data_IF_529728065935
#
_entry.id   IF_529728065935
#
_cell.length_a   1.000
_cell.length_b   1.000
_cell.length_c   1.000
_cell.angle_alpha   90.00
_cell.angle_beta   90.00
_cell.angle_gamma   90.00
#
_symmetry.space_group_name_H-M   'P 1'
#
loop_
_entity.id
_entity.type
_entity.pdbx_description
1 polymer ?
#
# COMPACT_ATOMS: atom_id res chain seq x y z
N UNK A 1 2.11 39.05 54.80
CA UNK A 1 1.41 37.80 54.70
C UNK A 1 0.89 37.54 53.30
N UNK A 2 1.73 36.54 52.60
CA UNK A 2 0.92 35.66 51.38
C UNK A 2 0.41 36.68 50.43
N UNK A 3 -0.34 36.08 48.81
CA UNK A 3 0.64 35.92 47.93
C UNK A 3 0.04 36.76 46.23
N UNK A 4 0.63 36.65 45.49
CA UNK A 4 0.08 36.13 44.23
C UNK A 4 0.61 35.52 43.64
N UNK A 5 0.13 34.34 43.67
CA UNK A 5 0.27 33.10 42.47
C UNK A 5 -0.18 33.95 40.85
N UNK A 6 0.43 33.96 40.53
CA UNK A 6 0.16 33.63 38.85
C UNK A 6 -0.11 32.51 38.14
N UNK A 7 -0.73 31.98 37.92
CA UNK A 7 -1.03 30.88 37.21
C UNK A 7 -0.95 30.95 36.24
N UNK A 8 -0.24 29.93 35.32
CA UNK A 8 0.26 29.41 34.02
C UNK A 8 -0.58 29.60 32.94
N UNK A 9 -0.41 29.73 31.67
CA UNK A 9 -0.72 29.44 30.53
C UNK A 9 0.24 28.73 29.68
N UNK A 10 0.74 27.57 29.34
CA UNK A 10 1.25 26.66 28.77
C UNK A 10 0.79 26.24 27.48
N UNK A 11 0.75 27.34 26.38
CA UNK A 11 -0.25 26.74 25.10
C UNK A 11 0.91 25.32 24.77
N UNK A 12 0.62 24.27 24.82
CA UNK A 12 1.27 23.32 24.25
C UNK A 12 0.64 23.18 22.56
N UNK A 13 0.76 23.94 21.80
CA UNK A 13 0.55 23.40 20.74
C UNK A 13 0.95 21.73 19.89
N UNK A 14 0.10 21.18 19.78
CA UNK A 14 0.27 19.45 19.43
C UNK A 14 0.07 19.72 18.49
N UNK A 15 0.79 20.59 17.21
CA UNK A 15 0.79 19.79 15.52
C UNK A 15 0.93 18.36 15.31
N UNK A 16 -0.26 18.42 14.59
CA UNK A 16 -0.34 17.29 14.10
C UNK A 16 0.21 16.58 12.90
N UNK A 17 1.30 15.91 13.64
CA UNK A 17 2.03 15.51 11.81
C UNK A 17 0.94 14.80 11.05
N UNK A 18 0.82 14.68 9.94
CA UNK A 18 -0.27 14.06 9.19
C UNK A 18 0.83 13.30 8.55
N UNK A 19 1.11 12.05 9.45
CA UNK A 19 1.96 11.43 8.64
C UNK A 19 1.15 10.58 7.05
N UNK A 20 2.55 11.34 6.57
CA UNK A 20 2.78 10.71 4.80
C UNK A 20 2.69 9.30 5.31
N UNK A 21 1.37 8.62 4.96
CA UNK A 21 1.92 7.03 4.86
C UNK A 21 3.05 6.61 3.76
N UNK A 22 4.33 6.08 4.13
CA UNK A 22 5.14 6.23 3.06
C UNK A 22 5.09 5.28 2.24
N UNK A 23 5.36 5.38 0.90
CA UNK A 23 5.07 4.67 -0.22
C UNK A 23 5.55 3.40 0.11
N UNK A 24 4.93 2.24 -0.42
CA UNK A 24 6.22 1.26 -0.44
C UNK A 24 6.98 1.27 -1.43
N UNK A 25 6.80 1.54 -2.96
CA UNK A 25 7.87 1.22 -3.61
C UNK A 25 8.55 -0.05 -3.94
N UNK A 26 8.02 -0.83 -3.87
CA UNK A 26 8.54 -2.26 -4.24
C UNK A 26 9.10 -2.35 -6.05
N UNK A 27 8.61 -1.60 -6.40
CA UNK A 27 9.19 -2.23 -8.10
C UNK A 27 10.26 -1.37 -8.23
N UNK A 28 11.25 -0.57 -7.12
CA UNK A 28 12.26 -0.30 -7.12
C UNK A 28 13.14 -0.72 -6.85
N UNK A 29 12.98 -2.29 -6.23
CA UNK A 29 14.01 -3.30 -5.93
C UNK A 29 13.08 -4.83 -6.24
N UNK A 30 12.22 -4.69 -6.86
CA UNK A 30 11.15 -6.48 -7.78
C UNK A 30 11.52 -6.24 -8.90
N UNK A 31 11.06 -7.03 -9.35
CA UNK A 31 11.41 -7.53 -11.05
C UNK A 31 10.56 -8.69 -11.41
N UNK A 32 9.87 -8.61 -12.68
CA UNK A 32 8.98 -9.88 -13.37
C UNK A 32 8.32 -9.70 -12.46
N UNK A 33 7.30 -8.79 -11.94
CA UNK A 33 6.07 -8.74 -11.74
C UNK A 33 4.90 -9.04 -12.03
N UNK A 34 4.06 -9.75 -11.91
CA UNK A 34 2.42 -10.06 -12.20
C UNK A 34 1.38 -10.42 -11.80
N UNK A 35 0.13 -10.02 -11.84
CA UNK A 35 -0.67 -10.66 -11.35
C UNK A 35 -1.35 -12.04 -11.37
N UNK A 36 -1.22 -13.16 -10.72
CA UNK A 36 -1.59 -14.49 -10.65
C UNK A 36 -2.93 -14.46 -10.03
N UNK A 37 -3.73 -15.47 -10.82
CA UNK A 37 -5.15 -15.90 -9.95
C UNK A 37 -5.93 -14.51 -9.51
N UNK A 38 -6.11 -13.39 -10.17
CA UNK A 38 -6.74 -12.11 -9.83
C UNK A 38 -6.25 -11.27 -8.89
N UNK A 39 -5.21 -11.92 -7.70
CA UNK A 39 -5.19 -11.23 -6.25
C UNK A 39 -3.89 -11.57 -5.97
N UNK A 40 -3.20 -12.66 -6.36
CA UNK A 40 -1.96 -12.64 -5.95
C UNK A 40 -0.64 -11.56 -6.93
N UNK A 41 0.08 -10.85 -6.42
CA UNK A 41 1.36 -10.36 -6.63
C UNK A 41 2.63 -10.88 -6.83
N UNK A 42 2.88 -11.67 -7.80
CA UNK A 42 4.24 -12.19 -7.43
C UNK A 42 5.44 -11.65 -8.10
N UNK A 43 6.43 -11.75 -7.59
CA UNK A 43 7.50 -11.01 -7.69
C UNK A 43 9.03 -11.49 -7.59
N UNK A 44 10.09 -11.05 -8.44
CA UNK A 44 11.19 -10.91 -7.64
C UNK A 44 12.19 -10.15 -6.95
N UNK A 45 12.65 -10.26 -6.13
CA UNK A 45 12.38 -9.47 -5.11
C UNK A 45 13.67 -9.31 -4.71
N UNK A 46 14.85 -8.07 -4.35
CA UNK A 46 16.14 -8.30 -3.55
C UNK A 46 15.92 -8.22 -2.68
N UNK A 47 16.96 -9.17 -1.91
CA UNK A 47 16.74 -8.76 -0.62
C UNK A 47 18.29 -7.91 0.09
N UNK A 48 18.45 -7.82 1.78
CA UNK A 48 19.28 -7.12 1.96
C UNK A 48 20.60 -7.46 1.89
N UNK A 49 20.89 -8.99 1.71
CA UNK A 49 22.09 -9.43 1.72
C UNK A 49 22.37 -9.65 -0.35
N UNK A 50 21.79 -8.87 -1.15
CA UNK A 50 22.00 -8.77 -2.07
C UNK A 50 21.64 -9.86 -3.42
N UNK A 51 20.92 -10.47 -2.23
CA UNK A 51 20.64 -11.39 -3.19
C UNK A 51 18.93 -11.11 -4.01
N UNK A 52 18.37 -12.64 -4.39
CA UNK A 52 16.92 -12.18 -5.02
C UNK A 52 16.14 -13.44 -4.30
N UNK A 53 14.55 -13.13 -4.31
CA UNK A 53 13.67 -14.13 -3.62
C UNK A 53 12.81 -13.88 -4.24
N UNK A 54 11.85 -14.68 -4.78
CA UNK A 54 11.02 -14.83 -5.23
C UNK A 54 9.91 -15.05 -4.34
N UNK A 55 8.66 -13.26 -4.50
CA UNK A 55 7.89 -13.82 -3.24
C UNK A 55 6.13 -13.57 -4.23
N UNK A 56 5.63 -13.95 -3.21
CA UNK A 56 4.01 -13.94 -3.51
C UNK A 56 3.04 -13.16 -2.09
N UNK A 57 2.01 -12.06 -2.73
CA UNK A 57 1.40 -11.31 -2.00
C UNK A 57 -0.13 -11.43 -2.47
N UNK A 58 -1.13 -12.01 -0.82
CA UNK A 58 -1.95 -11.73 -1.89
C UNK A 58 -2.54 -10.55 -1.65
N UNK A 59 -3.12 -9.33 -2.43
CA UNK A 59 -3.47 -8.04 -2.96
C UNK A 59 -4.90 -7.60 -1.81
N UNK A 60 -5.16 -8.69 -1.53
CA UNK A 60 -6.64 -8.51 -0.92
C UNK A 60 -6.15 -7.96 0.48
N UNK A 61 -5.02 -8.50 0.95
CA UNK A 61 -4.89 -7.90 2.47
C UNK A 61 -4.44 -6.31 2.25
N UNK A 62 -4.31 -5.88 1.04
CA UNK A 62 -3.51 -4.51 1.10
C UNK A 62 -4.70 -3.54 0.18
N UNK A 63 -5.36 -4.10 -0.63
CA UNK A 63 -5.91 -3.31 -1.75
C UNK A 63 -7.85 -3.46 -1.41
N UNK A 64 -8.38 -2.51 -1.63
CA UNK A 64 -9.74 -2.16 -1.32
C UNK A 64 -10.21 -1.40 -3.03
N UNK A 65 -11.73 -1.08 -2.71
CA UNK A 65 -12.30 -0.45 -3.66
C UNK A 65 -12.85 0.86 -3.45
N UNK A 66 -12.44 1.96 -4.10
CA UNK A 66 -13.21 3.40 -3.77
C UNK A 66 -14.42 3.78 -5.22
N UNK A 67 -14.70 4.68 -5.18
CA UNK A 67 -15.46 4.88 -6.38
C UNK A 67 -15.12 5.18 -7.56
N UNK A 68 -13.99 5.49 -7.94
CA UNK A 68 -13.04 5.57 -9.12
C UNK A 68 -12.09 4.67 -9.38
N UNK A 69 -11.26 4.56 -7.89
CA UNK A 69 -9.85 3.82 -8.48
C UNK A 69 -9.85 2.20 -7.03
N UNK A 70 -8.57 1.48 -7.15
CA UNK A 70 -8.49 0.69 -6.06
C UNK A 70 -7.52 1.63 -5.32
N UNK A 71 -7.68 1.40 -3.67
CA UNK A 71 -6.81 2.15 -3.16
C UNK A 71 -6.23 1.03 -2.12
N UNK A 72 -5.15 1.31 -1.38
CA UNK A 72 -4.55 0.81 0.10
C UNK A 72 -5.28 1.12 1.12
N UNK A 73 -5.63 -0.44 1.15
CA UNK A 73 -7.23 -0.25 2.41
C UNK A 73 -6.39 -1.04 3.27
N UNK A 74 -6.15 -1.88 4.07
CA UNK A 74 -5.44 -3.15 5.11
C UNK A 74 -7.16 -3.94 5.03
N UNK A 75 -6.88 -5.35 4.80
CA UNK A 75 -7.82 -6.22 3.99
C UNK A 75 -9.31 -5.85 3.56
N UNK A 76 -9.08 -4.34 2.26
CA UNK A 76 -9.83 -3.84 1.28
C UNK A 76 -10.49 -5.15 0.35
N UNK A 77 -10.01 -6.48 0.37
CA UNK A 77 -10.18 -7.67 -0.28
C UNK A 77 -11.60 -7.32 -1.62
N UNK A 78 -10.45 -6.42 -2.39
CA UNK A 78 -10.99 -5.61 -3.86
C UNK A 78 -11.34 -7.22 -4.74
N UNK A 79 -10.71 -8.00 -4.78
CA UNK A 79 -11.03 -9.00 -5.60
C UNK A 79 -12.18 -10.15 -5.18
N UNK A 80 -12.51 -10.23 -3.54
CA UNK A 80 -13.90 -10.88 -3.32
C UNK A 80 -15.14 -9.97 -3.34
N UNK A 81 -14.72 -8.56 -3.18
CA UNK A 81 -15.98 -7.70 -3.57
C UNK A 81 -15.94 -7.35 -5.21
N UNK A 82 -15.43 -8.34 -6.06
CA UNK A 82 -16.40 -8.07 -7.51
C UNK A 82 -15.01 -8.05 -8.43
N UNK A 83 -14.16 -7.66 -8.04
CA UNK A 83 -13.21 -6.98 -9.15
C UNK A 83 -12.37 -8.34 -9.58
N UNK A 84 -12.41 -7.79 -10.95
CA UNK A 84 -11.84 -9.51 -12.02
C UNK A 84 -11.00 -9.20 -12.63
N UNK A 85 -10.25 -10.30 -13.61
CA UNK A 85 -9.62 -9.87 -14.91
C UNK A 85 -8.50 -9.10 -14.28
N UNK A 86 -8.18 -9.02 -13.26
CA UNK A 86 -6.51 -7.97 -12.97
C UNK A 86 -5.41 -8.56 -13.60
N UNK A 87 -4.65 -7.70 -13.66
CA UNK A 87 -3.22 -7.43 -14.77
C UNK A 87 -2.28 -6.20 -14.77
N UNK A 88 -1.57 -6.13 -14.42
CA UNK A 88 0.04 -5.27 -14.58
C UNK A 88 0.07 -4.39 -16.15
N UNK A 89 -0.37 -3.17 -16.07
CA UNK A 89 -0.13 -2.13 -17.77
C UNK A 89 0.83 -1.69 -18.08
N UNK A 90 0.83 -0.64 -17.16
CA UNK A 90 2.25 -0.38 -17.03
C UNK A 90 2.91 0.14 -16.13
N UNK A 91 4.18 0.06 -15.69
CA UNK A 91 5.36 0.10 -14.63
C UNK A 91 4.26 -0.69 -13.60
N UNK A 92 4.13 -0.08 -12.38
CA UNK A 92 3.45 -1.06 -11.16
C UNK A 92 1.90 -0.45 -11.28
N UNK A 93 1.32 0.33 -12.40
CA UNK A 93 -0.16 0.05 -12.09
C UNK A 93 -0.96 -0.91 -12.65
N UNK A 94 -1.45 -1.12 -11.82
CA UNK A 94 -2.86 -2.64 -11.87
C UNK A 94 -3.82 -2.28 -12.29
N UNK A 95 -4.35 -2.63 -13.82
CA UNK A 95 -6.02 -2.32 -14.11
C UNK A 95 -7.19 -3.98 -13.90
N UNK A 96 -8.22 -3.29 -13.26
CA UNK A 96 -9.17 -4.10 -13.13
C UNK A 96 -10.40 -4.42 -13.29
N UNK A 97 -11.13 -4.83 -14.10
CA UNK A 97 -12.21 -5.16 -14.07
C UNK A 97 -13.33 -4.82 -12.62
N UNK A 98 -14.17 -4.06 -12.59
CA UNK A 98 -14.64 -3.71 -10.81
C UNK A 98 -16.35 -3.37 -10.98
N UNK A 99 -17.04 -3.75 -9.95
CA UNK A 99 -18.08 -2.83 -10.00
C UNK A 99 -18.00 -1.86 -10.47
N UNK A 100 -19.12 -1.06 -11.27
CA UNK A 100 -18.86 0.15 -11.79
C UNK A 100 -18.27 0.91 -12.96
N UNK A 101 -17.15 -0.32 -13.13
CA UNK A 101 -15.94 -0.15 -14.51
C UNK A 101 -14.98 -0.33 -13.87
N UNK A 102 -13.66 -0.51 -15.19
CA UNK A 102 -12.26 -0.33 -14.57
C UNK A 102 -12.06 0.32 -13.72
N UNK A 103 -10.86 -0.18 -12.69
CA UNK A 103 -10.62 0.71 -11.89
C UNK A 103 -9.10 0.34 -11.72
N UNK A 104 -7.97 1.03 -11.58
CA UNK A 104 -6.78 1.13 -11.21
C UNK A 104 -6.20 1.47 -9.88
N UNK A 105 -5.21 0.79 -9.43
CA UNK A 105 -4.59 0.78 -8.59
C UNK A 105 -2.91 1.26 -8.79
N UNK A 106 -2.28 2.21 -8.40
CA UNK A 106 -0.58 2.09 -8.32
C UNK A 106 -0.21 1.05 -7.11
N UNK A 107 0.73 0.17 -7.50
CA UNK A 107 1.15 -0.92 -6.51
C UNK A 107 2.54 -0.41 -5.67
N UNK A 108 2.72 0.54 -6.23
CA UNK A 108 3.94 1.06 -5.55
C UNK A 108 3.39 1.93 -4.14
N UNK A 109 2.12 2.55 -3.97
CA UNK A 109 1.33 3.11 -3.13
C UNK A 109 1.33 2.33 -2.25
N UNK A 110 0.77 1.01 -3.13
CA UNK A 110 0.30 -0.07 -1.27
C UNK A 110 0.98 -1.29 -1.50
N UNK A 111 2.20 -1.62 -2.16
CA UNK A 111 2.79 -2.61 -1.85
C UNK A 111 4.60 -2.00 -1.39
N UNK A 112 5.37 -2.82 -0.46
CA UNK A 112 6.45 -2.70 -0.15
C UNK A 112 7.30 -4.19 -0.71
N UNK A 113 8.56 -4.14 -0.88
CA UNK A 113 9.81 -5.00 -0.50
C UNK A 113 10.13 -4.87 0.95
N UNK A 114 10.33 -6.01 1.70
CA UNK A 114 10.91 -6.12 3.38
C UNK A 114 11.76 -7.07 3.02
N UNK A 115 13.10 -6.81 2.79
CA UNK A 115 13.72 -8.07 2.26
C UNK A 115 13.60 -9.23 1.56
N UNK A 116 13.03 -8.66 0.45
CA UNK A 116 12.65 -9.94 -0.80
C UNK A 116 11.69 -10.21 -0.18
N UNK A 117 11.03 -10.12 0.53
CA UNK A 117 9.44 -10.53 0.45
C UNK A 117 8.22 -9.52 0.34
N UNK A 118 7.44 -9.46 -0.08
CA UNK A 118 6.43 -8.36 -0.35
C UNK A 118 5.69 -8.43 0.56
N UNK A 119 5.25 -7.25 1.35
CA UNK A 119 4.28 -7.15 1.82
C UNK A 119 2.80 -5.50 1.48
N UNK A 120 2.25 -5.39 2.20
CA UNK A 120 1.44 -3.75 2.06
C UNK A 120 2.01 -3.34 2.96
N UNK A 121 2.14 -1.98 1.93
CA UNK A 121 3.39 -0.48 2.77
C UNK A 121 3.07 0.05 4.02
#
# INVERSE_FOLDING_TARGET
MQPKAVLALLATAFGAIQGVQARGEFSRSCTNYYIENNNFLRATCKNASGGQVNSALNLNACIGIASTSLVCRANGNYAANGCRACLIRTGAYMLCGCPGGNKIADLDECVANRNGLLACA
#
